data_IF_280010041989
#
_entry.id   IF_280010041989
#
_cell.length_a   1.000
_cell.length_b   1.000
_cell.length_c   1.000
_cell.angle_alpha   90.00
_cell.angle_beta   90.00
_cell.angle_gamma   90.00
#
_symmetry.space_group_name_H-M   'P 1'
#
loop_
_entity.id
_entity.type
_entity.pdbx_description
1 polymer ?
#
# COMPACT_ATOMS: atom_id res chain seq x y z
N UNK A 1 3.91 10.65 10.58
CA UNK A 1 3.61 11.86 11.35
C UNK A 1 4.04 13.43 11.74
N UNK A 2 5.66 13.28 11.91
CA UNK A 2 6.18 14.45 12.04
C UNK A 2 6.30 15.49 10.79
N UNK A 3 6.17 14.67 10.09
CA UNK A 3 6.13 15.57 8.50
C UNK A 3 4.88 16.63 8.39
N UNK A 4 3.46 15.85 9.10
CA UNK A 4 1.78 16.46 8.80
C UNK A 4 1.89 17.47 9.62
N UNK A 5 2.54 17.27 11.10
CA UNK A 5 2.63 17.84 12.34
C UNK A 5 3.21 19.14 11.95
N UNK A 6 4.72 19.25 11.23
CA UNK A 6 5.25 20.46 10.86
C UNK A 6 4.37 21.27 9.52
N UNK A 7 3.50 20.38 9.21
CA UNK A 7 2.36 21.14 7.75
C UNK A 7 0.98 21.66 8.73
N UNK A 8 0.94 22.07 10.15
CA UNK A 8 0.04 22.37 10.93
C UNK A 8 -1.20 21.32 10.57
N UNK A 9 -1.14 19.99 10.42
CA UNK A 9 -1.98 19.03 10.17
C UNK A 9 -1.73 17.93 11.06
N UNK A 10 -2.24 17.88 12.33
CA UNK A 10 -2.17 17.03 13.50
C UNK A 10 -2.88 15.81 13.58
N UNK A 11 -4.28 15.95 12.87
CA UNK A 11 -5.05 15.21 12.67
C UNK A 11 -5.05 13.69 11.65
N UNK A 12 -3.92 14.21 10.69
CA UNK A 12 -3.69 13.12 9.88
C UNK A 12 -2.22 12.22 10.62
N UNK A 13 -3.38 11.02 11.09
CA UNK A 13 -2.37 10.26 11.80
C UNK A 13 -3.14 8.96 11.40
N UNK A 14 -4.43 8.48 11.10
CA UNK A 14 -4.20 7.00 9.72
C UNK A 14 -3.32 6.71 8.66
N UNK A 15 -3.06 5.81 8.56
CA UNK A 15 -2.42 5.04 7.66
C UNK A 15 -3.38 4.33 6.84
N UNK A 16 -3.36 3.86 5.35
CA UNK A 16 -3.52 2.92 4.58
C UNK A 16 -2.39 1.69 3.89
N UNK A 17 -2.91 0.60 4.39
CA UNK A 17 -2.30 -0.25 3.93
C UNK A 17 -2.94 -1.09 3.01
N UNK A 18 -2.83 -2.21 2.40
CA UNK A 18 -3.16 -3.39 2.02
C UNK A 18 -3.36 -4.86 2.12
N UNK A 19 -4.76 -5.61 2.10
CA UNK A 19 -4.56 -6.60 2.32
C UNK A 19 -3.70 -7.39 1.64
N UNK A 20 -2.92 -8.63 2.07
CA UNK A 20 -1.67 -9.20 1.83
C UNK A 20 -0.09 -8.53 2.08
N UNK A 21 -0.44 -7.37 2.23
CA UNK A 21 0.75 -6.73 2.24
C UNK A 21 1.42 -7.34 3.53
N UNK A 22 3.13 -6.98 3.16
CA UNK A 22 4.09 -7.23 4.42
C UNK A 22 4.95 -6.44 4.57
N UNK A 23 5.01 -6.10 6.02
CA UNK A 23 5.72 -4.24 6.16
C UNK A 23 6.27 -4.44 7.74
N UNK A 24 6.71 -5.62 7.95
CA UNK A 24 7.17 -6.15 9.14
C UNK A 24 6.53 -6.46 10.07
N UNK A 25 6.90 -6.80 11.48
CA UNK A 25 6.12 -7.71 12.78
C UNK A 25 6.20 -6.82 14.22
N UNK A 26 6.72 -5.79 13.98
CA UNK A 26 6.33 -4.90 15.37
C UNK A 26 5.23 -4.02 15.34
N UNK A 27 4.78 -3.44 16.44
CA UNK A 27 3.68 -3.01 17.00
C UNK A 27 2.93 -2.18 15.80
N UNK A 28 3.10 -1.39 14.88
CA UNK A 28 2.81 -0.76 13.78
C UNK A 28 3.38 -0.95 12.58
N UNK A 29 4.51 -1.64 12.51
CA UNK A 29 4.68 -2.48 11.00
C UNK A 29 3.72 -4.02 11.05
N UNK A 30 3.26 -4.32 12.07
CA UNK A 30 3.15 -5.65 12.08
C UNK A 30 0.91 -4.87 11.98
N UNK A 31 1.02 -3.98 12.37
CA UNK A 31 -0.67 -3.72 11.74
C UNK A 31 -0.48 -3.12 10.42
N UNK A 32 0.32 -2.49 10.01
CA UNK A 32 0.47 -2.31 8.11
C UNK A 32 0.49 -3.50 7.46
N UNK A 33 1.01 -4.74 8.13
CA UNK A 33 0.98 -5.88 7.59
C UNK A 33 -0.39 -6.32 7.42
N UNK A 34 -1.14 -7.04 6.00
CA UNK A 34 -2.05 -6.97 5.81
C UNK A 34 -2.27 -8.69 5.80
N UNK A 35 -1.65 -9.51 6.79
CA UNK A 35 -2.08 -10.93 6.75
C UNK A 35 -2.62 -11.30 8.13
N UNK A 36 -3.30 -12.26 8.35
CA UNK A 36 -4.12 -12.59 9.45
C UNK A 36 -2.82 -13.22 10.60
N UNK A 37 -2.07 -14.01 10.27
CA UNK A 37 -1.32 -14.79 11.26
C UNK A 37 -0.47 -13.27 11.82
N UNK A 38 -0.40 -12.38 11.00
CA UNK A 38 0.18 -11.30 12.21
C UNK A 38 -0.56 -10.51 12.78
N UNK A 39 -1.87 -10.56 12.68
CA UNK A 39 -2.94 -10.08 13.39
C UNK A 39 -3.61 -10.92 14.63
N UNK A 40 -3.72 -11.93 14.22
CA UNK A 40 -3.90 -12.81 15.66
C UNK A 40 -3.42 -12.82 16.91
N UNK A 41 -4.26 -13.50 17.76
CA UNK A 41 -3.12 -13.10 18.79
C UNK A 41 -2.20 -12.18 19.53
N UNK A 42 -2.03 -11.41 18.61
CA UNK A 42 -1.36 -9.98 18.87
C UNK A 42 -2.29 -8.71 19.11
N UNK A 43 -3.54 -8.34 19.23
CA UNK A 43 -4.62 -7.82 19.23
C UNK A 43 -4.21 -6.60 17.96
N UNK A 44 -3.89 -6.66 16.88
CA UNK A 44 -4.15 -6.10 15.44
C UNK A 44 -5.26 -5.97 15.14
N UNK A 45 -5.38 -5.54 13.81
CA UNK A 45 -4.08 -4.01 13.55
C UNK A 45 -4.76 -2.84 14.42
N UNK A 46 -3.80 -1.80 14.88
CA UNK A 46 -4.32 -0.44 15.28
C UNK A 46 -4.99 -0.24 14.80
N UNK A 47 -6.38 0.68 15.40
CA UNK A 47 -7.20 1.37 14.53
C UNK A 47 -6.92 2.37 13.55
N UNK A 48 -5.83 3.17 14.02
CA UNK A 48 -5.50 3.87 13.11
C UNK A 48 -4.77 3.62 11.41
N UNK A 49 -4.44 2.34 11.73
CA UNK A 49 -4.36 1.60 10.45
C UNK A 49 -5.52 1.22 9.48
N UNK A 50 -5.57 1.28 8.22
CA UNK A 50 -6.80 0.59 7.53
C UNK A 50 -5.90 0.09 6.11
N UNK A 51 -6.94 -0.98 5.90
CA UNK A 51 -6.66 -2.06 5.12
C UNK A 51 -7.86 -1.76 3.97
N UNK A 52 -7.20 -1.25 2.28
CA UNK A 52 -7.74 -1.83 1.46
C UNK A 52 -7.74 -2.86 0.50
N UNK A 53 -8.58 -3.19 -0.57
CA UNK A 53 -8.41 -4.32 -1.37
C UNK A 53 -6.82 -5.05 -1.71
N UNK A 54 -6.13 -5.97 -1.46
CA UNK A 54 -5.02 -6.65 -2.41
C UNK A 54 -5.18 -6.58 -3.76
N UNK A 55 -4.55 -5.82 -4.49
CA UNK A 55 -4.30 -5.99 -6.31
C UNK A 55 -3.97 -7.54 -6.45
N UNK A 56 -4.52 -8.45 -5.92
CA UNK A 56 -4.66 -10.27 -6.39
C UNK A 56 -5.16 -10.58 -7.46
N UNK A 57 -5.14 -10.10 -8.48
CA UNK A 57 -6.24 -10.62 -9.42
C UNK A 57 -6.40 -11.99 -9.75
N UNK A 58 -5.38 -12.96 -9.71
CA UNK A 58 -5.65 -14.11 -9.63
C UNK A 58 -6.63 -14.81 -8.66
N UNK A 59 -6.54 -14.23 -7.57
CA UNK A 59 -7.18 -14.27 -6.41
C UNK A 59 -8.58 -13.29 -6.21
N UNK A 60 -9.11 -12.59 -7.07
CA UNK A 60 -10.26 -11.79 -6.97
C UNK A 60 -11.37 -12.69 -6.53
N UNK A 61 -12.26 -12.02 -5.91
CA UNK A 61 -13.60 -12.51 -5.54
C UNK A 61 -14.29 -12.96 -6.53
N UNK A 62 -15.36 -14.20 -6.26
CA UNK A 62 -16.08 -14.81 -7.85
C UNK A 62 -17.29 -14.18 -8.28
N UNK A 63 -17.35 -12.80 -7.98
CA UNK A 63 -18.14 -12.09 -8.21
C UNK A 63 -17.69 -10.96 -9.02
N UNK A 64 -16.04 -11.23 -9.26
CA UNK A 64 -15.54 -10.37 -10.00
C UNK A 64 -14.53 -11.27 -11.21
N UNK A 65 -14.76 -12.48 -11.09
CA UNK A 65 -13.87 -13.01 -12.34
C UNK A 65 -14.22 -12.94 -13.63
N UNK A 66 -15.21 -12.25 -14.07
CA UNK A 66 -15.26 -12.01 -15.65
C UNK A 66 -14.51 -10.35 -15.91
N UNK A 67 -13.84 -10.29 -14.79
CA UNK A 67 -12.89 -8.83 -14.97
C UNK A 67 -11.90 -8.94 -15.49
N UNK A 68 -11.47 -8.03 -16.49
CA UNK A 68 -10.34 -7.60 -16.80
C UNK A 68 -9.34 -7.49 -15.80
N UNK A 69 -7.83 -7.50 -16.18
CA UNK A 69 -7.08 -6.98 -15.26
C UNK A 69 -7.57 -5.45 -15.00
N UNK A 70 -7.83 -4.45 -15.73
CA UNK A 70 -8.35 -3.16 -15.88
C UNK A 70 -9.04 -2.81 -15.23
N UNK A 71 -10.45 -3.60 -15.47
CA UNK A 71 -11.81 -3.69 -14.30
C UNK A 71 -11.18 -3.97 -13.26
N UNK A 72 -10.32 -4.91 -12.78
CA UNK A 72 -10.28 -4.86 -11.68
C UNK A 72 -9.14 -3.79 -10.36
N UNK A 73 -8.11 -3.23 -11.79
CA UNK A 73 -7.47 -1.87 -11.04
C UNK A 73 -8.60 -1.18 -10.98
N UNK A 74 -9.39 -0.68 -11.48
CA UNK A 74 -10.81 -0.26 -11.45
C UNK A 74 -11.62 0.01 -10.14
N UNK A 75 -11.56 -1.38 -9.94
CA UNK A 75 -12.57 -2.01 -8.71
C UNK A 75 -11.46 -1.23 -7.65
N UNK A 76 -10.49 -1.79 -7.55
CA UNK A 76 -9.53 -1.59 -6.37
C UNK A 76 -9.48 -0.12 -5.84
N UNK A 77 -9.74 0.74 -6.88
CA UNK A 77 -9.13 2.42 -7.16
C UNK A 77 -10.70 2.61 -6.22
N UNK A 78 -12.02 1.90 -6.47
CA UNK A 78 -13.08 2.58 -6.10
C UNK A 78 -13.22 2.40 -4.40
N UNK A 79 -12.72 0.99 -3.91
CA UNK A 79 -12.36 0.42 -2.95
C UNK A 79 -11.91 1.44 -2.22
N UNK A 80 -10.60 2.60 -2.43
CA UNK A 80 -9.90 2.83 -1.89
C UNK A 80 -10.36 4.32 -1.92
N UNK A 81 -11.27 4.69 -2.72
CA UNK A 81 -12.08 6.22 -2.45
C UNK A 81 -13.11 5.97 -1.58
N UNK A 82 -13.77 4.76 -1.40
CA UNK A 82 -14.42 4.29 -0.55
C UNK A 82 -14.12 4.63 1.14
N UNK A 83 -13.04 3.68 1.43
CA UNK A 83 -12.16 3.51 2.16
C UNK A 83 -11.95 5.54 2.71
N UNK A 84 -11.36 5.87 1.84
CA UNK A 84 -11.23 7.31 2.08
C UNK A 84 -12.00 8.05 2.21
N UNK A 85 -13.27 8.35 1.74
CA UNK A 85 -14.61 8.74 1.87
C UNK A 85 -15.20 8.61 3.60
N UNK A 86 -14.58 7.13 4.21
CA UNK A 86 -15.47 6.59 5.33
C UNK A 86 -14.58 7.22 5.80
N UNK A 87 -13.53 7.19 6.02
CA UNK A 87 -12.29 7.35 7.22
C UNK A 87 -12.18 9.07 7.20
N UNK A 88 -12.50 10.16 6.31
CA UNK A 88 -11.85 11.62 6.18
C UNK A 88 -10.51 11.45 5.26
N UNK A 89 -10.24 11.86 4.45
CA UNK A 89 -8.95 12.28 3.42
C UNK A 89 -8.00 13.00 4.57
N UNK A 90 -8.88 14.49 5.72
CA UNK A 90 -7.97 15.11 6.28
C UNK A 90 -7.47 14.41 7.64
N UNK A 91 -7.90 12.89 7.83
CA UNK A 91 -7.48 12.81 8.62
C UNK A 91 -6.04 11.52 8.65
N UNK A 92 -6.16 11.28 6.86
CA UNK A 92 -5.19 10.23 6.73
C UNK A 92 -4.03 10.88 6.20
N UNK A 93 -2.85 10.34 7.12
CA UNK A 93 -1.42 10.74 6.78
C UNK A 93 -0.62 10.45 5.50
N UNK A 94 -0.76 8.75 4.96
CA UNK A 94 -0.17 8.00 4.05
C UNK A 94 -0.65 7.11 3.97
N UNK A 95 -0.47 6.22 2.17
CA UNK A 95 -0.79 5.10 2.05
C UNK A 95 0.89 4.11 2.00
N UNK A 96 0.79 3.20 2.94
CA UNK A 96 2.29 2.47 2.28
C UNK A 96 2.14 0.96 1.61
N UNK A 97 3.32 0.85 0.68
CA UNK A 97 2.48 0.13 -0.30
C UNK A 97 3.74 -0.34 -1.03
N UNK A 98 3.76 -1.68 -1.10
CA UNK A 98 5.02 -2.43 -1.92
C UNK A 98 4.45 -1.77 -3.37
N UNK A 99 5.54 -1.83 -4.08
CA UNK A 99 5.03 -1.58 -5.83
C UNK A 99 4.95 -2.85 -6.67
N UNK A 100 5.36 -3.96 -5.99
CA UNK A 100 4.94 -5.69 -5.97
C UNK A 100 4.92 -5.90 -5.25
N UNK A 101 3.67 -7.31 -4.37
CA UNK A 101 3.02 -7.41 -2.88
C UNK A 101 4.45 -8.74 -3.11
N UNK A 102 5.55 -8.20 -1.75
CA UNK A 102 6.49 -9.60 -2.00
C UNK A 102 5.87 -11.10 -1.23
N UNK A 103 5.77 -10.72 0.30
CA UNK A 103 5.70 -11.85 1.11
C UNK A 103 4.13 -12.25 0.65
N UNK A 104 3.23 -11.44 0.44
CA UNK A 104 2.05 -11.55 -0.18
C UNK A 104 1.76 -12.89 -1.07
N UNK A 105 2.72 -12.97 -1.40
CA UNK A 105 2.48 -13.86 -2.62
C UNK A 105 3.40 -13.86 -4.08
N UNK A 106 4.38 -13.01 -4.10
CA UNK A 106 5.25 -12.19 -5.34
C UNK A 106 4.05 -12.17 -6.22
N UNK A 107 2.83 -10.96 -6.03
CA UNK A 107 2.23 -10.83 -6.79
C UNK A 107 2.70 -9.37 -7.36
N UNK A 108 2.83 -9.45 -8.72
CA UNK A 108 2.83 -8.26 -9.50
C UNK A 108 1.27 -7.33 -9.16
N UNK A 109 1.22 -6.07 -9.51
CA UNK A 109 -0.37 -5.63 -9.64
C UNK A 109 -0.52 -5.21 -11.05
N UNK A 110 -1.96 -5.95 -11.26
CA UNK A 110 -2.69 -6.17 -12.64
C UNK A 110 -2.00 -4.47 -12.97
N UNK A 111 -2.22 -4.90 -14.55
CA UNK A 111 -2.10 -3.46 -15.65
C UNK A 111 -3.69 -2.59 -15.27
N UNK A 112 -2.77 -1.46 -14.95
CA UNK A 112 -3.73 0.11 -14.80
C UNK A 112 -3.72 0.47 -13.40
N UNK A 113 -3.10 -0.73 -12.43
CA UNK A 113 -3.46 -0.58 -10.86
C UNK A 113 -2.68 0.58 -10.59
N UNK A 114 -1.83 1.14 -10.77
CA UNK A 114 -1.39 2.13 -10.00
C UNK A 114 -1.46 3.12 -10.54
N UNK A 115 -1.80 3.33 -12.64
CA UNK A 115 -2.69 4.71 -12.78
C UNK A 115 -3.70 5.01 -12.15
N UNK A 116 -4.48 3.92 -11.73
CA UNK A 116 -5.78 4.43 -10.98
C UNK A 116 -5.28 4.77 -9.72
N UNK A 117 -4.49 4.30 -8.71
CA UNK A 117 -4.65 4.25 -7.88
C UNK A 117 -3.61 5.96 -7.37
N UNK A 118 -2.67 6.08 -7.65
CA UNK A 118 -1.84 7.09 -7.38
C UNK A 118 -2.60 8.53 -7.67
N UNK A 119 -3.01 9.20 -8.58
CA UNK A 119 -4.26 10.33 -8.58
C UNK A 119 -4.87 10.19 -7.47
N UNK A 120 -5.55 9.05 -6.74
CA UNK A 120 -6.60 9.47 -5.88
C UNK A 120 -5.86 9.77 -4.76
N UNK A 121 -4.38 9.32 -4.27
CA UNK A 121 -3.64 9.54 -3.16
C UNK A 121 -2.89 11.29 -3.33
N UNK A 122 -2.62 11.87 -4.45
CA UNK A 122 -2.96 12.68 -4.70
C UNK A 122 -3.87 13.69 -4.65
N UNK A 123 -5.11 13.85 -5.21
CA UNK A 123 -5.79 14.39 -5.11
C UNK A 123 -6.55 14.35 -3.59
N UNK A 124 -6.24 13.51 -2.89
CA UNK A 124 -6.41 13.93 -1.70
C UNK A 124 -5.63 14.14 -0.44
N UNK A 125 -4.54 14.20 -1.19
CA UNK A 125 -2.98 14.85 0.27
C UNK A 125 -2.87 13.62 0.83
N UNK A 126 -2.79 12.44 0.39
CA UNK A 126 -2.71 11.33 0.88
C UNK A 126 -0.62 11.09 0.42
N UNK A 127 -0.06 10.97 1.46
CA UNK A 127 1.43 10.60 0.77
C UNK A 127 1.24 8.87 0.30
N UNK A 128 2.09 9.13 -0.48
CA UNK A 128 2.74 7.73 -1.06
C UNK A 128 4.34 6.96 -0.05
N UNK A 129 3.78 6.36 0.39
CA UNK A 129 5.45 5.20 1.01
C UNK A 129 5.37 4.12 0.17
N UNK A 130 6.48 4.30 -0.81
CA UNK A 130 6.50 3.03 -1.23
C UNK A 130 7.81 2.40 -0.36
N UNK A 131 7.00 0.62 -0.34
CA UNK A 131 8.48 -0.05 0.39
C UNK A 131 8.93 -1.22 -0.51
N UNK A 132 10.10 -0.80 -1.12
CA UNK A 132 10.94 -1.36 -1.95
C UNK A 132 12.04 -2.54 -1.24
N UNK A 133 11.12 -2.63 0.06
CA UNK A 133 12.49 -3.81 0.94
C UNK A 133 12.39 -5.18 -0.45
N UNK A 134 11.94 -5.51 -0.62
CA UNK A 134 11.58 -6.20 -1.83
C UNK A 134 12.14 -6.33 -3.66
N UNK A 135 10.83 -4.96 -3.53
CA UNK A 135 11.15 -4.47 -4.64
C UNK A 135 12.70 -4.22 -5.64
N UNK A 136 13.60 -3.25 -4.80
CA UNK A 136 14.64 -2.47 -4.83
C UNK A 136 15.73 -3.22 -5.59
N UNK A 137 16.59 -2.73 -5.83
CA UNK A 137 18.14 -2.95 -5.92
C UNK A 137 17.92 -4.20 -6.92
N UNK A 138 17.50 -3.68 -8.47
CA UNK A 138 17.43 -4.53 -9.30
C UNK A 138 16.61 -5.63 -9.56
N UNK A 139 15.49 -5.94 -8.66
CA UNK A 139 14.47 -7.04 -8.93
C UNK A 139 14.04 -7.43 -10.12
N UNK A 140 13.32 -6.22 -10.48
CA UNK A 140 12.52 -5.95 -11.38
C UNK A 140 13.40 -5.13 -13.02
N UNK A 141 14.63 -5.14 -13.17
CA UNK A 141 15.25 -4.90 -14.31
C UNK A 141 15.83 -3.25 -14.15
N UNK A 142 15.19 -2.81 -12.62
CA UNK A 142 15.63 -1.32 -12.38
C UNK A 142 16.40 -1.54 -11.26
N UNK A 143 16.88 0.17 -11.04
CA UNK A 143 17.20 0.22 -9.51
C UNK A 143 15.89 0.11 -8.87
N UNK A 144 15.25 0.56 -8.87
CA UNK A 144 13.93 0.76 -7.94
C UNK A 144 12.43 0.20 -8.96
N UNK A 145 11.58 -0.55 -8.60
CA UNK A 145 10.13 -0.92 -8.99
C UNK A 145 9.32 0.24 -8.98
N UNK A 146 9.31 1.73 -8.49
CA UNK A 146 8.65 2.92 -8.71
C UNK A 146 8.66 3.52 -10.03
N UNK A 147 10.19 3.44 -10.61
CA UNK A 147 10.22 4.23 -12.02
C UNK A 147 9.64 2.95 -12.87
N UNK A 148 9.74 1.70 -12.52
CA UNK A 148 9.28 0.86 -13.51
C UNK A 148 7.68 0.57 -13.92
N UNK A 149 6.69 1.11 -12.72
CA UNK A 149 5.52 0.84 -12.51
C UNK A 149 5.52 2.63 -12.90
N UNK A 150 6.00 3.36 -13.05
CA UNK A 150 5.82 4.96 -13.35
C UNK A 150 5.19 5.89 -12.00
N UNK A 151 5.90 5.19 -10.66
CA UNK A 151 5.04 6.00 -9.85
C UNK A 151 6.19 6.70 -9.11
N UNK A 152 5.98 8.02 -8.48
CA UNK A 152 6.13 8.62 -8.07
C UNK A 152 6.21 8.95 -6.82
N UNK A 153 6.52 8.07 -5.46
CA UNK A 153 6.67 8.30 -4.22
C UNK A 153 6.93 9.46 -3.51
N UNK A 154 6.14 9.84 -2.07
CA UNK A 154 7.06 10.73 -1.37
C UNK A 154 8.26 10.51 -0.64
N UNK A 155 7.95 9.07 -0.28
CA UNK A 155 9.00 8.20 0.79
C UNK A 155 9.09 7.13 0.38
N UNK A 156 10.38 6.53 0.54
CA UNK A 156 10.58 5.04 -0.32
C UNK A 156 11.42 4.52 1.28
N UNK A 157 11.11 3.45 1.58
CA UNK A 157 11.55 2.54 2.53
C UNK A 157 12.52 1.21 1.42
N UNK A 158 13.48 1.53 2.19
CA UNK A 158 14.71 0.24 1.68
C UNK A 158 15.65 -0.61 2.77
N UNK A 159 15.48 -1.57 2.48
CA UNK A 159 16.45 -2.54 4.07
C UNK A 159 17.60 -3.47 3.31
N UNK A 160 17.73 -4.57 2.81
CA UNK A 160 18.55 -5.91 2.77
C UNK A 160 19.50 -5.44 1.39
N UNK A 161 18.98 -4.57 0.92
CA UNK A 161 20.07 -4.58 -0.79
C UNK A 161 21.24 -3.16 -0.04
N UNK A 162 21.05 -2.55 1.08
CA UNK A 162 21.89 -1.83 1.70
C UNK A 162 22.87 -2.11 2.48
N UNK A 163 22.49 -3.05 3.31
CA UNK A 163 23.19 -3.76 4.43
C UNK A 163 23.70 -5.03 4.09
N UNK A 164 24.59 -5.87 4.36
CA UNK A 164 24.96 -7.16 4.28
C UNK A 164 23.99 -8.42 5.02
N UNK A 165 22.79 -7.82 5.76
CA UNK A 165 22.04 -8.32 6.27
C UNK A 165 21.17 -9.35 5.28
#
# INVERSE_FOLDING_TARGET
WHYQNILGRPQKKKIISRWRAYHGSGLMSGSLTGLDAFHKKFDLPLPMVKHTTAPYYYRRPAELENYSEEEFSAYCAKELEALIAREGADTIAAMVAEPALGTGGLVPPPKGYWEAIAPILKQNDILLVADEVVTGFGRLGSMFASPFYGLEPDLMTIATGVTSA
#
